data_IF_358082952406
#
_entry.id   IF_358082952406
#
_cell.length_a   1.000
_cell.length_b   1.000
_cell.length_c   1.000
_cell.angle_alpha   90.00
_cell.angle_beta   90.00
_cell.angle_gamma   90.00
#
_symmetry.space_group_name_H-M   'P 1'
#
loop_
_entity.id
_entity.type
_entity.pdbx_description
1 polymer ?
#
# COMPACT_ATOMS: atom_id res chain seq x y z
N UNK A 1 -5.45 -17.74 12.71
CA UNK A 1 -4.67 -16.47 12.89
C UNK A 1 -3.89 -16.24 11.64
N UNK A 2 -4.65 -15.97 10.70
CA UNK A 2 -4.00 -16.43 8.90
C UNK A 2 -3.69 -15.11 8.44
N UNK A 3 -4.17 -13.63 8.71
CA UNK A 3 -4.23 -12.52 8.16
C UNK A 3 -3.78 -11.84 8.15
N UNK A 4 -2.88 -11.76 9.31
CA UNK A 4 -1.59 -10.93 10.33
C UNK A 4 -0.79 -9.53 9.46
N UNK A 5 -0.33 -10.69 8.24
CA UNK A 5 0.72 -10.05 7.52
C UNK A 5 -0.40 -9.14 6.00
N UNK A 6 -1.15 -9.99 5.70
CA UNK A 6 -2.20 -8.93 4.87
C UNK A 6 -2.90 -7.58 5.63
N UNK A 7 -3.64 -7.83 6.84
CA UNK A 7 -3.77 -6.62 6.97
C UNK A 7 -2.90 -5.10 7.81
N UNK A 8 -1.80 -5.70 8.40
CA UNK A 8 -0.79 -4.57 8.72
C UNK A 8 -0.01 -4.01 7.47
N UNK A 9 -0.08 -4.51 6.12
CA UNK A 9 0.45 -4.24 5.14
C UNK A 9 -0.46 -3.69 4.25
N UNK A 10 -1.85 -3.87 4.23
CA UNK A 10 -2.66 -3.36 3.77
C UNK A 10 -3.23 -1.58 4.41
N UNK A 11 -2.71 -1.93 5.64
CA UNK A 11 -3.19 -0.68 7.13
C UNK A 11 -2.37 0.51 6.17
N UNK A 12 -1.08 -0.22 6.64
CA UNK A 12 -0.31 1.30 6.17
C UNK A 12 -0.18 1.47 4.04
N UNK A 13 -0.06 0.89 4.04
CA UNK A 13 -0.45 1.07 2.23
C UNK A 13 -1.25 2.00 2.15
N UNK A 14 -2.43 1.89 2.43
CA UNK A 14 -3.86 2.31 2.25
C UNK A 14 -3.53 3.74 2.57
N UNK A 15 -2.71 4.29 3.70
CA UNK A 15 -2.04 4.95 4.54
C UNK A 15 -1.71 5.97 4.13
N UNK A 16 -1.07 5.42 2.36
CA UNK A 16 -0.18 6.62 1.57
C UNK A 16 -1.30 7.26 1.01
N UNK A 17 -2.93 6.89 0.95
CA UNK A 17 -3.36 7.69 0.07
C UNK A 17 -4.44 8.58 0.76
N UNK A 18 -4.36 8.80 2.47
CA UNK A 18 -5.33 9.52 3.53
C UNK A 18 -6.09 8.65 3.66
N UNK A 19 -6.01 7.22 3.32
CA UNK A 19 -6.77 6.31 4.49
C UNK A 19 -6.88 6.33 5.97
N UNK A 20 -7.88 6.40 6.65
CA UNK A 20 -7.63 7.09 7.88
C UNK A 20 -8.01 5.90 8.79
N UNK A 21 -8.80 4.85 8.54
CA UNK A 21 -9.32 3.40 8.81
C UNK A 21 -9.70 2.48 7.49
N UNK A 22 -9.50 1.15 8.07
CA UNK A 22 -9.96 -0.15 7.05
C UNK A 22 -11.09 -0.81 7.47
N UNK A 23 -11.83 -0.80 7.15
CA UNK A 23 -12.73 -2.90 7.26
C UNK A 23 -12.56 -3.51 6.59
N UNK A 24 -11.77 -4.60 7.06
CA UNK A 24 -12.49 -5.88 6.16
C UNK A 24 -13.05 -6.38 6.30
N UNK A 25 -14.10 -6.63 4.87
CA UNK A 25 -15.64 -7.38 4.73
C UNK A 25 -15.21 -8.52 4.43
N UNK A 26 -14.38 -9.60 4.08
CA UNK A 26 -14.04 -10.51 3.86
C UNK A 26 -12.32 -10.66 3.30
N UNK A 27 -12.41 -11.92 3.77
CA UNK A 27 -11.00 -12.37 3.15
C UNK A 27 -11.14 -14.05 2.93
N UNK A 28 -10.64 -14.18 1.42
CA UNK A 28 -10.40 -15.74 0.94
C UNK A 28 -8.37 -15.55 0.64
N UNK A 29 -8.35 -16.84 0.23
CA UNK A 29 -7.09 -17.44 -0.41
C UNK A 29 -6.20 -16.17 -0.70
N UNK A 30 -7.14 -15.58 -1.77
CA UNK A 30 -6.23 -15.00 -2.90
C UNK A 30 -6.96 -13.74 -2.92
N UNK A 31 -7.11 -13.72 -1.69
CA UNK A 31 -8.23 -11.84 -1.67
C UNK A 31 -8.80 -11.05 -0.95
N UNK A 32 -8.33 -10.32 -0.42
CA UNK A 32 -8.74 -9.63 0.78
C UNK A 32 -9.61 -7.98 0.15
N UNK A 33 -11.31 -8.36 0.77
CA UNK A 33 -12.21 -6.98 0.36
C UNK A 33 -12.23 -6.29 1.48
N UNK A 34 -12.66 -4.97 1.32
CA UNK A 34 -12.91 -4.15 2.85
C UNK A 34 -13.42 -2.53 2.29
N UNK A 35 -14.01 -1.66 2.93
CA UNK A 35 -14.29 -0.63 3.05
C UNK A 35 -13.08 0.43 3.77
N UNK A 36 -12.34 1.32 2.74
CA UNK A 36 -11.64 2.81 3.14
C UNK A 36 -12.38 3.74 3.68
N UNK A 37 -12.08 4.41 4.35
CA UNK A 37 -13.00 5.12 5.27
C UNK A 37 -11.66 6.59 5.30
N UNK A 38 -12.31 7.78 4.66
CA UNK A 38 -11.61 9.01 4.62
C UNK A 38 -11.80 9.94 5.46
N UNK A 39 -11.11 11.52 5.80
CA UNK A 39 -12.05 12.91 7.03
C UNK A 39 -13.50 13.17 7.19
N UNK A 40 -13.73 12.83 5.22
CA UNK A 40 -14.61 13.95 4.99
C UNK A 40 -16.00 12.80 5.12
N UNK A 41 -16.07 12.04 5.75
CA UNK A 41 -17.05 10.63 5.94
C UNK A 41 -17.09 10.32 4.58
N UNK A 42 -16.00 10.35 3.23
CA UNK A 42 -15.76 9.44 1.78
C UNK A 42 -15.66 8.34 2.28
N UNK A 43 -16.16 7.01 1.74
CA UNK A 43 -15.96 5.61 1.59
C UNK A 43 -15.41 5.23 0.48
N UNK A 44 -14.81 4.61 -0.04
CA UNK A 44 -13.97 3.28 -1.05
C UNK A 44 -13.93 2.37 -0.90
N UNK A 45 -15.03 1.24 -1.30
CA UNK A 45 -14.99 0.00 -1.61
C UNK A 45 -13.95 -0.70 -2.12
N UNK A 46 -12.88 -2.02 -1.80
CA UNK A 46 -11.83 -1.97 -2.47
C UNK A 46 -11.92 -3.75 -2.44
N UNK A 47 -10.73 -4.23 -3.35
CA UNK A 47 -10.55 -5.72 -3.01
C UNK A 47 -8.92 -5.68 -3.76
N UNK A 48 -8.20 -6.03 -2.64
CA UNK A 48 -6.83 -6.54 -2.94
C UNK A 48 -6.70 -8.04 -3.30
N UNK A 49 -5.94 -8.14 -4.87
CA UNK A 49 -5.95 -9.69 -5.05
C UNK A 49 -4.33 -9.78 -4.39
N UNK A 50 -4.13 -10.41 -3.58
CA UNK A 50 -3.07 -10.71 -2.62
C UNK A 50 -3.47 -12.24 -1.77
N UNK A 51 -2.92 -13.29 -1.86
CA UNK A 51 -2.67 -14.43 -1.01
C UNK A 51 -1.56 -14.06 0.10
N UNK A 52 -1.72 -14.88 1.52
CA UNK A 52 -0.53 -14.84 2.23
C UNK A 52 0.76 -14.83 1.81
N UNK A 53 0.56 -15.77 1.43
CA UNK A 53 2.39 -15.99 0.64
C UNK A 53 2.87 -15.63 -0.34
N UNK A 54 2.03 -14.41 -0.66
CA UNK A 54 2.54 -13.28 -1.56
C UNK A 54 2.75 -11.90 -1.40
N UNK A 55 2.05 -11.92 0.16
CA UNK A 55 1.93 -10.50 0.67
C UNK A 55 3.70 -10.19 0.16
N UNK A 56 3.81 -8.89 0.16
CA UNK A 56 4.71 -8.20 -0.01
C UNK A 56 5.85 -7.87 1.30
N UNK A 57 7.08 -8.20 0.99
CA UNK A 57 8.19 -8.37 1.90
C UNK A 57 7.75 -7.19 3.15
N UNK A 58 8.72 -7.41 4.74
CA UNK A 58 8.80 -6.31 5.20
C UNK A 58 9.53 -4.95 5.00
N UNK A 59 10.62 -5.40 3.68
CA UNK A 59 11.50 -4.13 3.54
C UNK A 59 10.53 -3.11 2.77
N UNK A 60 9.39 -3.88 2.01
CA UNK A 60 8.26 -3.00 1.49
C UNK A 60 7.81 -2.23 2.51
N UNK A 61 7.07 -2.71 3.40
CA UNK A 61 6.14 -2.41 4.72
C UNK A 61 7.44 -1.52 5.38
N UNK A 62 8.76 -1.13 5.76
CA UNK A 62 9.18 -0.21 6.16
C UNK A 62 9.61 0.94 4.95
N UNK A 63 9.53 0.83 4.14
CA UNK A 63 9.64 1.26 2.92
C UNK A 63 8.40 2.62 2.96
N UNK A 64 7.35 1.66 3.17
CA UNK A 64 6.12 2.55 3.03
C UNK A 64 6.08 3.48 4.35
N UNK A 65 6.35 2.67 5.36
CA UNK A 65 6.58 3.43 6.46
C UNK A 65 7.78 4.82 6.63
N UNK A 66 8.65 5.02 6.05
CA UNK A 66 9.62 6.00 5.82
C UNK A 66 9.07 6.91 4.49
N UNK A 67 8.69 6.53 3.44
CA UNK A 67 7.76 7.62 2.91
C UNK A 67 6.75 8.42 3.60
N UNK A 68 6.11 7.90 4.03
CA UNK A 68 4.77 8.15 5.31
C UNK A 68 5.11 9.11 6.38
N UNK A 69 6.44 8.84 6.91
CA UNK A 69 6.96 9.53 8.50
C UNK A 69 7.81 10.84 7.56
N UNK A 70 8.11 10.77 5.96
CA UNK A 70 8.97 12.31 5.67
C UNK A 70 8.19 12.61 4.95
N UNK A 71 6.95 12.70 4.23
CA UNK A 71 5.84 12.64 3.72
C UNK A 71 6.29 13.10 2.20
N UNK A 72 7.16 11.87 1.46
CA UNK A 72 7.12 11.52 0.24
C UNK A 72 6.23 11.42 -0.95
N UNK A 73 4.61 11.11 -0.32
CA UNK A 73 3.73 10.85 -0.87
C UNK A 73 3.00 11.91 -1.80
N UNK A 74 2.52 12.52 -2.22
CA UNK A 74 1.39 13.07 -2.57
C UNK A 74 0.21 12.72 -3.78
N UNK A 75 -1.15 12.55 -2.85
CA UNK A 75 -1.91 11.91 -3.33
C UNK A 75 -1.58 10.41 -4.13
N UNK A 76 -0.94 10.32 -4.72
CA UNK A 76 -0.68 8.81 -5.46
C UNK A 76 0.95 8.96 -6.07
N UNK A 77 1.42 10.26 -5.88
CA UNK A 77 2.75 10.72 -6.74
C UNK A 77 3.86 10.39 -5.32
N UNK A 78 4.72 9.78 -5.71
CA UNK A 78 6.14 10.62 -5.27
C UNK A 78 7.01 11.60 -5.63
N UNK A 79 6.78 12.54 -4.28
CA UNK A 79 7.50 13.85 -4.69
C UNK A 79 9.02 13.87 -4.55
N UNK A 80 9.34 12.84 -4.93
CA UNK A 80 11.19 12.43 -4.84
C UNK A 80 11.60 11.68 -5.27
N UNK A 81 12.64 11.63 -5.93
CA UNK A 81 13.40 10.46 -6.45
C UNK A 81 13.95 9.28 -6.07
N UNK A 82 13.92 8.12 -6.76
CA UNK A 82 14.19 7.36 -5.92
C UNK A 82 15.82 7.42 -4.80
N UNK A 83 16.40 8.02 -5.62
CA UNK A 83 17.71 8.09 -5.06
C UNK A 83 18.17 9.17 -3.88
N UNK A 84 16.93 10.13 -3.30
CA UNK A 84 16.30 10.79 -2.22
C UNK A 84 15.70 10.00 -1.42
N UNK A 85 14.85 9.19 -1.56
CA UNK A 85 14.14 7.96 -1.03
C UNK A 85 15.11 7.23 -0.33
N UNK A 86 16.10 7.20 -0.87
CA UNK A 86 16.79 5.78 -0.55
C UNK A 86 17.59 6.49 0.44
N UNK A 87 18.50 7.92 0.76
CA UNK A 87 18.77 8.54 1.57
C UNK A 87 18.63 8.64 2.92
N UNK A 88 17.21 8.39 2.84
CA UNK A 88 16.22 8.68 4.17
C UNK A 88 15.89 7.13 5.35
N UNK A 89 15.74 6.08 4.09
CA UNK A 89 15.93 4.61 4.43
C UNK A 89 17.18 4.20 5.23
N UNK A 90 17.00 3.74 6.34
CA UNK A 90 17.99 2.48 6.88
C UNK A 90 19.12 1.91 5.93
N UNK A 91 18.51 1.64 4.72
CA UNK A 91 19.47 0.57 4.08
C UNK A 91 20.60 1.25 3.27
N UNK A 92 21.17 -0.06 3.23
CA UNK A 92 23.20 0.57 3.10
C UNK A 92 23.41 -0.03 1.64
N UNK A 93 22.50 -1.12 1.46
CA UNK A 93 22.64 -1.15 -0.04
C UNK A 93 21.73 -0.52 -1.13
N UNK A 94 21.90 0.08 -2.03
CA UNK A 94 21.18 0.83 -3.25
C UNK A 94 20.19 -0.08 -4.06
N UNK A 95 21.39 -1.39 -4.41
CA UNK A 95 20.29 -2.55 -5.47
C UNK A 95 19.49 -2.96 -4.98
N UNK A 96 19.60 -3.67 -3.80
CA UNK A 96 18.48 -4.03 -2.35
C UNK A 96 17.15 -3.36 -2.19
N UNK A 97 17.60 -1.78 -1.99
CA UNK A 97 16.83 -1.00 -1.78
C UNK A 97 15.98 -0.94 -3.78
N UNK A 98 16.61 -0.37 -4.85
CA UNK A 98 15.44 -0.22 -6.22
C UNK A 98 14.88 -1.93 -6.36
N UNK A 99 15.00 -2.85 -5.93
CA UNK A 99 14.39 -4.08 -5.88
C UNK A 99 13.02 -3.91 -4.79
N UNK A 100 13.72 -3.65 -3.86
CA UNK A 100 12.33 -2.84 -2.61
C UNK A 100 11.13 -1.88 -3.18
N UNK A 101 11.92 -1.02 -3.40
CA UNK A 101 11.32 0.19 -4.51
C UNK A 101 10.20 -0.24 -5.28
N UNK A 102 10.87 -1.20 -6.62
CA UNK A 102 10.06 -2.28 -7.60
C UNK A 102 9.05 -2.66 -7.62
N UNK A 103 9.17 -3.37 -5.89
CA UNK A 103 7.92 -4.44 -5.71
C UNK A 103 7.15 -3.51 -4.83
N UNK A 104 7.42 -2.27 -4.37
CA UNK A 104 6.46 -1.73 -4.06
C UNK A 104 5.59 -0.57 -5.10
N UNK A 105 6.20 -0.39 -5.79
CA UNK A 105 5.57 0.15 -7.61
C UNK A 105 4.75 -0.65 -8.03
N UNK A 106 4.70 -1.59 -7.79
CA UNK A 106 3.99 -2.98 -8.21
C UNK A 106 2.45 -3.60 -7.69
N UNK A 107 2.43 -2.60 -6.13
CA UNK A 107 1.68 -2.64 -5.42
C UNK A 107 -0.14 -2.05 -6.00
N UNK A 108 -0.86 -2.96 -6.32
CA UNK A 108 -2.47 -2.17 -6.54
C UNK A 108 -3.46 -2.50 -5.81
N UNK A 109 -4.01 -1.82 -5.50
CA UNK A 109 -5.17 -2.55 -4.70
C UNK A 109 -6.75 -2.07 -5.33
N UNK A 110 -7.52 -3.02 -6.02
CA UNK A 110 -8.67 -1.94 -7.05
C UNK A 110 -9.58 -1.58 -5.44
N UNK A 111 -10.46 -0.46 -6.41
CA UNK A 111 -11.52 0.19 -6.29
C UNK A 111 -12.26 -0.48 -6.58
N UNK A 112 -13.79 -0.56 -5.71
CA UNK A 112 -14.90 -1.18 -6.76
C UNK A 112 -16.04 0.21 -6.09
N UNK A 113 -17.12 0.42 -7.50
CA UNK A 113 -17.80 1.35 -7.45
C UNK A 113 -19.10 0.50 -7.88
N UNK A 114 -20.06 0.25 -7.20
CA UNK A 114 -21.77 0.25 -7.61
C UNK A 114 -20.92 -1.67 -7.74
N UNK A 115 -20.26 -2.42 -6.89
CA UNK A 115 -20.36 -3.54 -7.09
C UNK A 115 -19.33 -4.01 -8.50
N UNK A 116 -18.54 -3.08 -9.39
CA UNK A 116 -17.64 -3.45 -10.29
C UNK A 116 -16.12 -3.09 -10.15
N UNK A 117 -15.52 -3.29 -10.61
CA UNK A 117 -13.77 -2.96 -10.18
C UNK A 117 -13.39 -2.11 -11.11
N UNK A 118 -13.20 -0.94 -10.62
CA UNK A 118 -13.04 0.57 -11.60
C UNK A 118 -12.12 0.72 -11.33
N UNK A 119 -10.95 1.71 -10.45
CA UNK A 119 -9.85 2.06 -10.61
C UNK A 119 -9.06 1.72 -9.38
N UNK A 120 -7.59 1.77 -9.45
CA UNK A 120 -6.59 1.54 -8.17
C UNK A 120 -6.40 2.21 -7.29
N UNK A 121 -6.01 2.03 -6.24
CA UNK A 121 -5.01 3.02 -5.62
C UNK A 121 -3.51 2.35 -5.74
N UNK A 122 -2.77 2.77 -6.55
CA UNK A 122 -1.26 2.20 -6.37
C UNK A 122 -0.16 3.52 -6.66
N UNK A 123 1.14 3.40 -6.27
CA UNK A 123 1.92 4.77 -6.42
C UNK A 123 2.42 5.00 -7.55
N UNK A 124 2.52 6.01 -8.46
CA UNK A 124 3.41 6.63 -9.39
C UNK A 124 4.44 7.09 -8.91
N UNK A 125 5.55 7.47 -9.91
CA UNK A 125 6.64 7.91 -9.76
C UNK A 125 6.87 9.00 -10.18
#
# INVERSE_FOLDING_TARGET
MENKRRKIFLENFMRLFGVERLELTKITIDKVYGQAFFNDNDRQDFCWYMSEEKVPRESVLELIKTLRENNLVDIDKLTDTPKSVFAKTKQNDYKNFIATFDELMTVNVRMIDDGEETDYFFLHD
#
